data_IF_248454331174
#
_entry.id   IF_248454331174
#
_cell.length_a   1.000
_cell.length_b   1.000
_cell.length_c   1.000
_cell.angle_alpha   90.00
_cell.angle_beta   90.00
_cell.angle_gamma   90.00
#
_symmetry.space_group_name_H-M   'P 1'
#
loop_
_entity.id
_entity.type
_entity.pdbx_description
1 polymer ?
#
# COMPACT_ATOMS: atom_id res chain seq x y z
N UNK A 1 15.06 37.50 -45.64
CA UNK A 1 15.75 36.20 -45.90
C UNK A 1 14.73 35.42 -45.82
N UNK A 2 14.60 33.96 -46.51
CA UNK A 2 13.39 33.36 -47.00
C UNK A 2 13.78 32.03 -45.85
N UNK A 3 12.58 31.77 -44.81
CA UNK A 3 12.06 30.89 -43.90
C UNK A 3 11.62 30.37 -45.00
N UNK A 4 12.34 29.55 -45.74
CA UNK A 4 11.65 28.17 -46.67
C UNK A 4 11.42 27.10 -45.24
N UNK A 5 10.14 26.85 -44.94
CA UNK A 5 10.08 25.61 -44.00
C UNK A 5 9.51 24.57 -45.12
N UNK A 6 10.90 24.13 -45.19
CA UNK A 6 10.68 22.85 -46.04
C UNK A 6 10.02 21.64 -44.86
N UNK A 7 8.41 21.48 -45.06
CA UNK A 7 7.50 20.41 -44.77
C UNK A 7 8.22 19.20 -45.68
N UNK A 8 9.44 18.74 -44.46
CA UNK A 8 9.72 17.47 -44.71
C UNK A 8 8.93 16.50 -44.56
N UNK A 9 8.37 16.10 -46.46
CA UNK A 9 7.33 14.80 -46.45
C UNK A 9 7.84 14.18 -45.26
N UNK A 10 7.03 12.96 -45.09
CA UNK A 10 7.38 11.91 -44.29
C UNK A 10 7.80 10.88 -45.16
N UNK A 11 8.93 10.43 -45.28
CA UNK A 11 9.30 9.66 -46.13
C UNK A 11 8.11 7.91 -45.77
N UNK A 12 7.88 7.65 -46.76
CA UNK A 12 7.04 6.22 -46.67
C UNK A 12 8.08 5.12 -45.61
N UNK A 13 7.08 5.10 -44.96
CA UNK A 13 7.90 3.38 -44.04
C UNK A 13 8.34 2.15 -45.09
N UNK A 14 9.41 2.48 -45.15
CA UNK A 14 9.83 0.83 -45.63
C UNK A 14 8.89 -0.22 -45.03
N UNK A 15 8.44 -0.92 -46.08
CA UNK A 15 7.61 -2.22 -45.27
C UNK A 15 8.34 -3.39 -44.37
N UNK A 16 9.60 -3.26 -44.54
CA UNK A 16 10.73 -3.96 -43.78
C UNK A 16 10.84 -3.74 -42.11
N UNK A 17 10.17 -2.36 -41.97
CA UNK A 17 10.01 -1.81 -40.62
C UNK A 17 9.07 -2.82 -39.82
N UNK A 18 7.85 -2.60 -40.18
CA UNK A 18 6.85 -3.67 -40.10
C UNK A 18 7.20 -5.13 -39.98
N UNK A 19 8.00 -5.60 -40.25
CA UNK A 19 8.41 -7.02 -40.04
C UNK A 19 9.80 -7.02 -39.49
N UNK A 20 10.96 -6.62 -39.86
CA UNK A 20 11.93 -6.21 -38.77
C UNK A 20 12.16 -4.83 -38.32
N UNK A 21 11.89 -5.25 -36.64
CA UNK A 21 11.75 -3.75 -36.08
C UNK A 21 13.65 -3.28 -36.44
N UNK A 22 13.33 -2.01 -36.08
CA UNK A 22 14.61 -1.24 -36.05
C UNK A 22 15.58 -1.16 -37.97
N UNK A 23 14.47 -1.69 -39.11
CA UNK A 23 14.88 -1.93 -40.20
C UNK A 23 15.40 -0.85 -41.42
N UNK A 24 14.21 0.06 -40.83
CA UNK A 24 14.14 1.45 -41.28
C UNK A 24 14.78 2.60 -40.62
N UNK A 25 15.25 1.95 -39.85
CA UNK A 25 16.61 2.68 -38.68
C UNK A 25 18.01 1.94 -39.63
N UNK A 26 18.01 1.34 -39.53
CA UNK A 26 19.32 0.50 -39.79
C UNK A 26 19.42 1.27 -41.21
N UNK A 27 18.68 1.27 -42.38
CA UNK A 27 18.92 1.68 -44.17
C UNK A 27 18.67 3.33 -43.95
N UNK A 28 18.88 3.83 -42.85
CA UNK A 28 18.83 5.32 -42.70
C UNK A 28 19.88 5.64 -41.60
N UNK A 29 20.70 4.57 -41.55
CA UNK A 29 21.99 4.67 -41.06
C UNK A 29 22.21 5.35 -39.35
N UNK A 30 20.75 5.02 -39.35
CA UNK A 30 20.57 5.42 -37.13
C UNK A 30 21.24 3.46 -36.80
N UNK A 31 22.34 3.60 -36.96
CA UNK A 31 22.98 2.68 -36.74
C UNK A 31 22.81 1.60 -34.89
N UNK A 32 22.45 2.80 -34.32
CA UNK A 32 22.23 2.51 -32.22
C UNK A 32 20.70 1.85 -31.89
N UNK A 33 19.81 3.25 -32.64
CA UNK A 33 18.85 2.83 -32.47
C UNK A 33 18.02 1.38 -33.13
N UNK A 34 18.42 1.21 -34.33
CA UNK A 34 17.71 0.00 -35.02
C UNK A 34 18.42 -1.06 -34.45
N UNK A 35 19.81 -1.10 -34.03
CA UNK A 35 20.39 -2.93 -33.84
C UNK A 35 19.73 -2.63 -31.94
N UNK A 36 19.31 -1.79 -31.55
CA UNK A 36 18.75 -2.12 -30.34
C UNK A 36 17.15 -2.99 -30.33
N UNK A 37 16.35 -1.92 -31.29
CA UNK A 37 14.95 -2.43 -32.17
C UNK A 37 15.40 -4.08 -32.29
N UNK A 38 15.90 -4.59 -33.39
CA UNK A 38 16.45 -5.45 -33.89
C UNK A 38 16.75 -6.35 -32.83
N UNK A 39 17.85 -6.35 -31.94
CA UNK A 39 17.86 -7.15 -30.82
C UNK A 39 16.81 -7.42 -29.82
N UNK A 40 15.87 -6.16 -29.59
CA UNK A 40 14.65 -6.46 -28.75
C UNK A 40 13.71 -7.77 -29.44
N UNK A 41 13.59 -7.44 -30.39
CA UNK A 41 12.55 -8.60 -31.31
C UNK A 41 13.91 -9.42 -31.67
N UNK A 42 14.81 -10.19 -32.29
CA UNK A 42 15.21 -11.23 -31.83
C UNK A 42 15.60 -11.88 -30.72
N UNK A 43 15.43 -11.06 -29.76
CA UNK A 43 15.35 -11.73 -28.10
C UNK A 43 13.76 -12.28 -28.00
N UNK A 44 13.37 -11.48 -28.61
CA UNK A 44 11.26 -11.86 -27.88
C UNK A 44 11.19 -13.37 -28.95
N UNK A 45 11.83 -13.04 -30.37
CA UNK A 45 11.67 -14.41 -31.47
C UNK A 45 11.89 -15.95 -30.44
N UNK A 46 13.01 -15.49 -30.26
CA UNK A 46 13.92 -16.50 -29.34
C UNK A 46 12.91 -17.15 -27.44
N UNK A 47 12.37 -16.74 -27.72
CA UNK A 47 12.09 -17.10 -26.14
C UNK A 47 9.78 -16.74 -26.41
N UNK A 48 9.65 -17.01 -27.99
CA UNK A 48 8.46 -16.74 -28.24
C UNK A 48 7.54 -18.26 -28.29
N UNK A 49 8.42 -19.55 -28.02
CA UNK A 49 7.37 -20.78 -27.39
C UNK A 49 7.28 -20.66 -26.14
N UNK A 50 8.68 -20.13 -25.38
CA UNK A 50 8.37 -20.41 -23.94
C UNK A 50 7.00 -19.25 -23.62
N UNK A 51 7.22 -18.16 -24.00
CA UNK A 51 5.89 -17.53 -23.72
C UNK A 51 4.45 -17.61 -24.49
N UNK A 52 4.57 -18.45 -25.47
CA UNK A 52 3.26 -18.78 -25.98
C UNK A 52 2.51 -19.93 -24.49
N UNK A 53 3.56 -20.58 -24.22
CA UNK A 53 3.56 -21.75 -23.52
C UNK A 53 2.85 -21.28 -22.04
N UNK A 54 3.57 -19.90 -21.82
CA UNK A 54 3.38 -19.24 -20.15
C UNK A 54 1.79 -18.42 -19.89
N UNK A 55 1.54 -18.57 -21.47
CA UNK A 55 -0.01 -17.43 -21.87
C UNK A 55 -0.89 -18.72 -21.97
N UNK A 56 -0.52 -19.64 -22.51
CA UNK A 56 -1.85 -20.92 -22.17
C UNK A 56 -1.63 -21.33 -21.11
N UNK A 57 -0.92 -21.39 -20.10
CA UNK A 57 -0.33 -21.93 -19.02
C UNK A 57 -1.35 -20.80 -18.00
N UNK A 58 -1.67 -19.50 -18.50
CA UNK A 58 -2.41 -18.48 -17.77
C UNK A 58 -3.58 -18.74 -17.76
N UNK A 59 -4.07 -19.31 -19.09
CA UNK A 59 -5.64 -19.78 -18.90
C UNK A 59 -6.55 -20.84 -18.20
N UNK A 60 -4.95 -22.27 -18.79
CA UNK A 60 -5.42 -23.43 -18.15
C UNK A 60 -5.27 -23.54 -16.58
N UNK A 61 -4.56 -22.95 -16.21
CA UNK A 61 -3.98 -23.06 -14.73
C UNK A 61 -3.01 -24.49 -14.64
N UNK A 62 -2.88 -25.76 -15.27
CA UNK A 62 -2.63 -26.85 -15.31
C UNK A 62 -3.88 -27.93 -15.34
N UNK A 63 -3.40 -29.18 -16.26
CA UNK A 63 -3.94 -29.86 -16.39
C UNK A 63 -3.59 -31.64 -15.31
N UNK A 64 -2.42 -31.47 -14.73
CA UNK A 64 -2.62 -32.74 -14.06
C UNK A 64 -1.27 -32.31 -12.84
N UNK A 65 -2.38 -32.87 -11.73
CA UNK A 65 -2.54 -33.00 -11.15
C UNK A 65 -1.16 -34.21 -10.50
N UNK A 66 -0.58 -33.41 -9.11
CA UNK A 66 0.42 -34.66 -8.61
C UNK A 66 -0.11 -35.97 -8.18
N UNK A 67 0.22 -36.94 -8.92
CA UNK A 67 0.10 -38.59 -8.70
C UNK A 67 0.94 -38.94 -7.72
N UNK A 68 0.62 -39.81 -6.68
CA UNK A 68 1.66 -40.73 -5.88
C UNK A 68 1.08 -41.94 -6.08
N UNK A 69 2.07 -42.60 -6.44
CA UNK A 69 2.40 -44.40 -7.55
C UNK A 69 3.02 -44.75 -6.26
N UNK A 70 2.64 -45.38 -4.93
CA UNK A 70 3.48 -45.94 -4.07
C UNK A 70 4.80 -45.28 -3.62
N UNK A 71 6.19 -45.35 -3.76
CA UNK A 71 6.92 -44.36 -3.28
C UNK A 71 7.48 -43.49 -4.27
N UNK A 72 6.99 -43.70 -5.77
CA UNK A 72 7.11 -42.02 -6.89
C UNK A 72 6.24 -41.09 -6.64
N UNK A 73 6.52 -40.27 -6.75
CA UNK A 73 5.58 -39.30 -6.44
C UNK A 73 6.03 -38.84 -8.13
N UNK A 74 4.97 -38.35 -9.04
CA UNK A 74 4.79 -38.00 -10.41
C UNK A 74 4.26 -36.44 -10.11
N UNK A 75 5.43 -35.77 -10.16
CA UNK A 75 5.30 -33.93 -9.95
C UNK A 75 3.84 -33.77 -10.95
N UNK A 76 2.83 -32.85 -10.22
CA UNK A 76 1.62 -32.38 -11.29
C UNK A 76 1.89 -30.75 -11.48
N UNK A 77 1.58 -29.94 -12.36
CA UNK A 77 1.35 -28.90 -12.72
C UNK A 77 1.06 -27.90 -11.41
N UNK A 78 1.78 -26.59 -10.81
CA UNK A 78 1.65 -25.87 -10.24
C UNK A 78 0.93 -24.68 -10.78
N UNK A 79 -0.33 -24.61 -10.91
CA UNK A 79 -0.95 -23.50 -10.88
C UNK A 79 -0.89 -22.11 -10.70
N UNK A 80 -0.44 -22.04 -9.58
CA UNK A 80 0.16 -20.44 -9.04
C UNK A 80 1.66 -20.33 -9.76
N UNK A 81 2.33 -21.02 -9.79
CA UNK A 81 3.16 -20.72 -11.05
C UNK A 81 3.45 -20.26 -12.15
N UNK A 82 2.50 -21.20 -12.58
CA UNK A 82 1.80 -20.92 -14.29
C UNK A 82 1.26 -19.67 -14.23
N UNK A 83 0.32 -19.10 -13.21
CA UNK A 83 -0.43 -17.81 -13.13
C UNK A 83 0.85 -16.99 -13.22
N UNK A 84 1.35 -16.63 -12.52
CA UNK A 84 2.61 -15.87 -11.93
C UNK A 84 3.28 -16.09 -13.32
N UNK A 85 3.91 -16.88 -14.11
CA UNK A 85 4.29 -16.66 -15.13
C UNK A 85 3.90 -16.23 -16.51
N UNK A 86 2.53 -16.34 -16.44
CA UNK A 86 1.72 -16.17 -17.53
C UNK A 86 1.55 -14.71 -17.43
N UNK A 87 1.72 -14.11 -15.91
CA UNK A 87 1.56 -12.77 -15.91
C UNK A 87 2.56 -12.33 -16.22
N UNK A 88 3.51 -12.16 -15.89
CA UNK A 88 4.92 -11.68 -16.63
C UNK A 88 5.40 -11.88 -17.79
N UNK A 89 4.64 -13.11 -18.54
CA UNK A 89 4.61 -13.06 -19.93
C UNK A 89 3.74 -12.12 -20.89
N UNK A 90 2.76 -11.73 -20.07
CA UNK A 90 2.06 -10.91 -20.47
C UNK A 90 2.20 -9.53 -20.39
N UNK A 91 3.02 -8.86 -19.45
CA UNK A 91 3.88 -8.37 -19.10
C UNK A 91 4.64 -7.46 -20.33
N UNK A 92 5.76 -9.09 -20.58
CA UNK A 92 6.41 -9.09 -21.76
C UNK A 92 5.96 -8.68 -22.83
N UNK A 93 5.10 -9.13 -23.07
CA UNK A 93 4.30 -9.34 -24.65
C UNK A 93 3.79 -7.75 -24.77
N UNK A 94 2.92 -6.93 -23.84
CA UNK A 94 2.64 -5.92 -23.70
C UNK A 94 4.05 -4.76 -23.81
N UNK A 95 4.99 -5.01 -23.18
CA UNK A 95 6.38 -4.01 -23.34
C UNK A 95 6.82 -4.44 -24.83
N UNK A 96 7.00 -5.65 -25.24
CA UNK A 96 7.33 -5.48 -26.80
C UNK A 96 6.41 -4.65 -27.95
N UNK A 97 4.99 -4.95 -27.45
CA UNK A 97 4.04 -4.27 -28.10
C UNK A 97 4.01 -2.83 -28.17
N UNK A 98 4.12 -1.89 -27.36
CA UNK A 98 4.66 -0.68 -26.84
C UNK A 98 5.97 -0.28 -27.42
N UNK A 99 6.63 -1.49 -27.26
CA UNK A 99 8.56 -1.34 -27.80
C UNK A 99 8.43 -1.06 -29.44
N UNK A 100 7.30 -2.00 -30.08
CA UNK A 100 7.20 -2.03 -31.66
C UNK A 100 6.55 -0.82 -32.13
N UNK A 101 5.40 0.19 -31.54
CA UNK A 101 5.01 1.01 -31.48
C UNK A 101 5.89 1.91 -31.64
N UNK A 102 6.56 2.08 -30.81
CA UNK A 102 7.45 3.52 -30.97
C UNK A 102 8.66 3.19 -32.11
N UNK A 103 8.89 1.82 -32.58
CA UNK A 103 9.91 1.98 -33.62
C UNK A 103 9.00 2.07 -34.75
N UNK A 104 7.87 2.00 -34.87
CA UNK A 104 7.24 2.38 -36.46
C UNK A 104 7.16 3.45 -35.97
N UNK A 105 6.87 4.13 -34.34
CA UNK A 105 6.93 6.03 -34.82
C UNK A 105 8.13 6.85 -35.03
N UNK A 106 8.71 6.01 -34.68
CA UNK A 106 10.59 6.83 -34.97
C UNK A 106 10.78 6.43 -35.94
N UNK A 107 10.40 5.38 -37.01
CA UNK A 107 10.84 4.99 -38.46
C UNK A 107 9.99 5.69 -39.12
N UNK A 108 8.53 6.23 -38.57
CA UNK A 108 8.17 7.57 -39.41
C UNK A 108 8.87 8.74 -39.46
N UNK A 109 9.08 9.34 -38.49
CA UNK A 109 9.42 10.62 -38.11
C UNK A 109 11.34 10.47 -38.56
N UNK A 110 12.12 9.51 -38.82
CA UNK A 110 13.64 9.59 -38.85
C UNK A 110 13.82 10.31 -40.23
N UNK A 111 14.90 10.91 -39.98
CA UNK A 111 15.93 10.92 -41.60
C UNK A 111 16.84 10.76 -41.55
N UNK A 112 17.42 10.91 -43.08
CA UNK A 112 19.14 10.28 -43.07
C UNK A 112 19.74 10.76 -41.77
N UNK A 113 20.60 9.71 -41.33
CA UNK A 113 21.44 9.98 -39.89
C UNK A 113 23.27 10.23 -41.01
N UNK A 114 23.61 11.28 -40.71
CA UNK A 114 25.04 11.38 -41.40
C UNK A 114 26.16 11.40 -39.43
N UNK A 115 25.27 11.31 -38.66
CA UNK A 115 26.06 10.76 -37.57
C UNK A 115 27.06 9.94 -37.18
N UNK A 116 28.64 9.66 -36.58
CA UNK A 116 28.89 8.54 -36.63
C UNK A 116 28.34 7.69 -35.43
N UNK A 117 28.54 6.19 -35.10
CA UNK A 117 28.03 5.63 -34.38
C UNK A 117 28.35 5.89 -32.53
N UNK A 118 29.42 6.27 -32.23
CA UNK A 118 29.92 7.05 -31.43
C UNK A 118 28.92 7.97 -30.73
N UNK A 119 28.60 9.25 -32.05
CA UNK A 119 27.84 10.47 -31.97
C UNK A 119 26.15 10.09 -31.62
N UNK A 120 25.96 8.88 -32.39
CA UNK A 120 24.46 8.27 -32.18
C UNK A 120 24.42 8.13 -30.55
N UNK A 121 25.33 7.04 -30.26
CA UNK A 121 25.72 6.66 -28.93
C UNK A 121 24.88 7.85 -27.79
N UNK A 122 26.12 8.91 -27.82
CA UNK A 122 25.90 9.94 -26.93
C UNK A 122 24.54 10.95 -27.24
N UNK A 123 24.52 11.11 -28.32
CA UNK A 123 23.03 11.76 -28.67
C UNK A 123 22.07 10.19 -28.27
N UNK A 124 22.00 9.65 -28.29
CA UNK A 124 21.01 8.32 -27.00
C UNK A 124 20.46 8.62 -25.66
N UNK A 125 22.27 8.77 -25.37
CA UNK A 125 21.97 8.99 -23.63
C UNK A 125 21.43 10.42 -23.59
N UNK A 126 21.68 11.30 -23.93
CA UNK A 126 21.65 12.42 -23.80
C UNK A 126 19.94 13.33 -24.16
N UNK A 127 19.10 12.38 -25.46
CA UNK A 127 18.02 12.33 -25.63
C UNK A 127 16.75 11.76 -24.99
N UNK A 128 17.52 10.41 -24.35
CA UNK A 128 17.14 10.04 -23.26
C UNK A 128 17.48 9.48 -21.57
N UNK A 129 18.26 10.49 -21.67
CA UNK A 129 18.92 10.68 -20.40
C UNK A 129 17.35 10.47 -18.82
N UNK A 130 16.47 10.88 -19.23
CA UNK A 130 15.42 10.97 -17.99
C UNK A 130 15.31 9.36 -18.01
N UNK A 131 14.85 8.82 -19.25
CA UNK A 131 14.43 7.27 -19.52
C UNK A 131 15.00 6.48 -19.01
N UNK A 132 16.60 6.53 -19.29
CA UNK A 132 17.65 5.89 -18.81
C UNK A 132 18.04 5.28 -17.47
N UNK A 133 17.90 6.32 -16.42
CA UNK A 133 17.77 7.16 -15.10
C UNK A 133 17.01 6.62 -14.79
N UNK A 134 15.53 6.19 -14.70
CA UNK A 134 13.94 6.02 -14.28
C UNK A 134 14.03 4.56 -14.51
N UNK A 135 14.16 3.77 -15.42
CA UNK A 135 14.03 2.90 -15.95
C UNK A 135 14.63 2.00 -15.04
N UNK A 136 15.46 1.87 -14.52
CA UNK A 136 15.41 0.70 -12.68
C UNK A 136 14.48 0.83 -11.67
N UNK A 137 14.31 2.21 -11.56
CA UNK A 137 12.99 2.50 -10.82
C UNK A 137 11.69 1.61 -11.46
N UNK A 138 11.52 1.84 -12.54
CA UNK A 138 10.11 1.83 -13.36
C UNK A 138 10.27 0.19 -13.34
N UNK A 139 11.36 -0.54 -13.60
CA UNK A 139 10.72 -1.60 -13.42
C UNK A 139 11.00 -2.65 -12.26
N UNK A 140 11.35 -1.79 -11.17
CA UNK A 140 11.33 -2.37 -9.68
C UNK A 140 10.27 -2.02 -9.44
N UNK A 141 9.20 -1.21 -10.05
CA UNK A 141 8.12 -1.06 -9.46
C UNK A 141 7.10 -2.03 -10.35
N UNK A 142 7.42 -2.30 -11.47
CA UNK A 142 6.02 -3.23 -12.05
C UNK A 142 6.87 -4.98 -11.16
N UNK A 143 7.91 -4.74 -11.10
CA UNK A 143 8.42 -6.00 -10.43
C UNK A 143 7.43 -6.45 -8.69
N UNK A 144 8.03 -5.45 -8.31
CA UNK A 144 7.62 -5.18 -6.59
C UNK A 144 6.47 -5.09 -6.44
N UNK A 145 5.52 -3.76 -6.58
CA UNK A 145 4.18 -3.16 -6.97
C UNK A 145 2.88 -4.05 -8.25
N UNK A 146 3.36 -3.73 -9.01
CA UNK A 146 2.00 -4.03 -9.81
C UNK A 146 2.44 -5.65 -10.22
N UNK A 147 3.08 -6.90 -10.29
CA UNK A 147 2.82 -7.56 -10.28
C UNK A 147 2.30 -8.44 -9.01
N UNK A 148 2.45 -8.31 -7.44
CA UNK A 148 2.14 -8.51 -6.88
C UNK A 148 0.64 -8.24 -6.62
N UNK A 149 0.11 -7.20 -7.06
CA UNK A 149 -0.90 -6.40 -7.45
C UNK A 149 -1.77 -6.90 -8.40
N UNK A 150 -1.47 -7.41 -9.32
CA UNK A 150 -2.37 -8.09 -10.51
C UNK A 150 -2.51 -9.42 -10.12
N UNK A 151 -1.43 -10.23 -9.51
CA UNK A 151 -1.64 -11.45 -9.09
C UNK A 151 -2.64 -11.56 -7.84
N UNK A 152 -2.80 -11.17 -6.85
CA UNK A 152 -3.61 -10.52 -5.84
C UNK A 152 -5.35 -10.61 -6.64
N UNK A 153 -5.40 -10.18 -7.72
CA UNK A 153 -6.30 -9.85 -8.38
C UNK A 153 -6.90 -10.84 -8.92
N UNK A 154 -5.81 -11.53 -9.33
CA UNK A 154 -6.10 -12.82 -10.30
C UNK A 154 -6.35 -13.69 -9.66
N UNK A 155 -5.75 -14.19 -7.97
CA UNK A 155 -6.15 -15.19 -7.22
C UNK A 155 -7.82 -14.95 -7.17
N UNK A 156 -8.13 -13.85 -6.41
CA UNK A 156 -9.73 -13.48 -5.78
C UNK A 156 -10.92 -14.07 -7.42
N UNK A 157 -10.45 -14.56 -8.48
CA UNK A 157 -10.96 -15.08 -9.62
C UNK A 157 -10.67 -16.61 -9.08
N UNK A 158 -9.80 -16.94 -8.37
CA UNK A 158 -9.63 -19.02 -8.18
C UNK A 158 -10.08 -19.24 -7.14
N UNK A 159 -9.97 -20.39 -7.13
CA UNK A 159 -10.58 -21.08 -5.61
C UNK A 159 -9.63 -21.65 -5.15
N UNK A 160 -8.28 -21.03 -5.27
CA UNK A 160 -7.04 -21.20 -4.41
C UNK A 160 -7.22 -21.43 -3.03
N UNK A 161 -7.45 -22.23 -2.58
CA UNK A 161 -7.39 -22.39 -0.32
C UNK A 161 -7.26 -23.79 -0.14
N UNK A 162 -7.09 -24.05 1.05
CA UNK A 162 -6.38 -25.25 1.66
C UNK A 162 -8.00 -25.70 2.19
N UNK A 163 -8.30 -27.07 2.36
CA UNK A 163 -7.41 -27.74 2.06
C UNK A 163 -7.77 -28.54 0.66
N UNK A 164 -8.32 -28.03 -0.28
CA UNK A 164 -8.91 -28.89 -1.20
C UNK A 164 -7.99 -28.58 -2.62
N UNK A 165 -7.25 -27.08 -3.04
CA UNK A 165 -6.58 -26.23 -3.91
C UNK A 165 -5.46 -25.92 -3.70
N UNK A 166 -4.44 -26.71 -3.16
CA UNK A 166 -3.18 -26.63 -2.84
C UNK A 166 -2.06 -27.10 -4.09
N UNK A 167 -1.80 -26.53 -4.98
CA UNK A 167 -0.95 -26.77 -6.15
C UNK A 167 1.13 -27.33 -5.49
N UNK A 168 1.15 -28.20 -5.77
CA UNK A 168 0.63 -29.03 -6.58
C UNK A 168 0.10 -30.21 -6.64
N UNK A 169 -0.56 -30.56 -5.72
CA UNK A 169 -1.12 -31.32 -5.04
C UNK A 169 -2.49 -31.56 -5.55
N UNK A 170 -3.31 -30.91 -5.88
CA UNK A 170 -4.27 -30.21 -6.56
C UNK A 170 -4.18 -29.18 -6.89
N UNK A 171 -4.87 -29.02 -8.33
CA UNK A 171 -4.99 -27.51 -8.96
C UNK A 171 -5.74 -26.81 -8.62
N UNK A 172 -5.57 -25.29 -9.18
CA UNK A 172 -6.69 -24.83 -9.10
C UNK A 172 -6.96 -23.98 -9.73
N UNK A 173 -8.63 -23.48 -9.90
CA UNK A 173 -9.92 -23.52 -10.97
C UNK A 173 -9.89 -21.90 -11.08
N UNK A 174 -10.10 -21.70 -12.45
CA UNK A 174 -11.11 -20.25 -12.37
C UNK A 174 -12.63 -20.60 -12.19
N UNK A 175 -13.09 -19.47 -11.13
CA UNK A 175 -14.20 -19.61 -10.22
C UNK A 175 -15.20 -18.22 -11.03
N UNK A 176 -14.15 -17.36 -11.60
CA UNK A 176 -15.28 -15.87 -11.61
C UNK A 176 -15.46 -15.15 -10.53
N UNK A 177 -16.47 -14.54 -10.33
CA UNK A 177 -16.85 -13.43 -9.18
C UNK A 177 -17.24 -14.67 -8.29
N UNK A 178 -17.44 -16.09 -8.30
CA UNK A 178 -18.23 -16.64 -6.86
C UNK A 178 -17.76 -16.43 -5.56
N UNK A 179 -16.48 -16.37 -5.50
CA UNK A 179 -15.85 -15.60 -4.38
C UNK A 179 -16.70 -14.14 -3.50
N UNK A 180 -16.73 -13.67 -4.73
CA UNK A 180 -17.07 -12.34 -3.74
C UNK A 180 -18.99 -12.78 -3.69
N UNK A 181 -19.20 -13.19 -4.73
CA UNK A 181 -21.09 -14.06 -4.14
C UNK A 181 -20.79 -14.39 -2.67
N UNK A 182 -19.45 -15.12 -2.48
CA UNK A 182 -19.67 -15.93 -1.44
C UNK A 182 -19.29 -15.39 -0.01
N UNK A 183 -18.74 -13.87 -0.41
CA UNK A 183 -18.37 -13.11 1.28
C UNK A 183 -19.64 -12.54 1.14
N UNK A 184 -20.87 -12.44 0.48
CA UNK A 184 -21.49 -11.30 0.74
C UNK A 184 -23.23 -12.86 0.98
N UNK A 185 -22.97 -13.53 0.02
CA UNK A 185 -24.23 -14.33 0.06
C UNK A 185 -24.38 -15.45 1.31
N UNK A 186 -23.36 -15.79 1.93
CA UNK A 186 -23.28 -16.97 3.21
C UNK A 186 -23.21 -16.03 4.23
N UNK A 187 -24.38 -16.19 5.29
CA UNK A 187 -24.31 -15.49 6.48
C UNK A 187 -23.07 -15.13 7.43
N UNK A 188 -21.94 -16.09 7.51
CA UNK A 188 -20.72 -16.34 8.68
C UNK A 188 -20.04 -15.26 7.86
N UNK A 189 -19.56 -15.10 6.49
CA UNK A 189 -18.70 -14.74 5.67
C UNK A 189 -19.18 -13.01 6.04
N UNK A 190 -20.32 -12.39 5.62
CA UNK A 190 -21.10 -11.41 5.58
C UNK A 190 -20.85 -10.58 6.95
N UNK A 191 -21.08 -11.38 8.35
CA UNK A 191 -21.41 -10.79 9.58
C UNK A 191 -20.01 -10.91 9.95
N UNK A 192 -18.88 -11.42 9.50
CA UNK A 192 -17.07 -11.29 9.48
C UNK A 192 -16.97 -10.05 9.22
N UNK A 193 -17.41 -9.81 7.79
CA UNK A 193 -16.86 -9.00 7.04
C UNK A 193 -17.21 -6.97 7.47
N UNK A 194 -18.61 -7.70 8.03
CA UNK A 194 -19.21 -6.43 8.44
C UNK A 194 -18.70 -6.13 9.87
N UNK A 195 -18.34 -7.28 10.75
CA UNK A 195 -17.99 -6.87 12.06
C UNK A 195 -16.97 -6.48 12.15
N UNK A 196 -15.57 -7.02 11.27
CA UNK A 196 -14.21 -6.47 11.17
C UNK A 196 -14.07 -5.15 10.53
N UNK A 197 -15.11 -4.95 9.58
CA UNK A 197 -15.00 -3.40 8.90
C UNK A 197 -15.46 -2.50 10.43
N UNK A 198 -16.56 -2.59 10.55
CA UNK A 198 -16.97 -1.55 12.10
C UNK A 198 -16.06 -1.44 12.26
N UNK A 199 -15.39 -2.51 13.07
CA UNK A 199 -14.44 -2.48 13.68
C UNK A 199 -12.96 -1.77 13.59
N UNK A 200 -13.00 -1.80 12.20
CA UNK A 200 -11.36 -1.20 11.54
C UNK A 200 -11.99 -0.07 11.86
N UNK A 201 -13.37 0.99 11.48
CA UNK A 201 -13.59 2.51 11.43
C UNK A 201 -13.51 2.96 13.15
N UNK A 202 -13.89 2.44 13.58
CA UNK A 202 -13.85 2.65 15.53
C UNK A 202 -12.97 2.47 15.52
N UNK A 203 -11.65 1.51 15.10
CA UNK A 203 -10.20 1.93 15.57
C UNK A 203 -9.41 2.80 15.33
N UNK A 204 -9.69 2.75 13.85
CA UNK A 204 -9.24 4.25 13.29
C UNK A 204 -9.27 5.50 13.56
N UNK A 205 -10.55 5.61 14.07
CA UNK A 205 -11.20 6.80 14.48
C UNK A 205 -10.74 7.31 15.79
N UNK A 206 -11.09 6.02 16.70
CA UNK A 206 -10.62 6.58 17.82
C UNK A 206 -8.97 6.19 18.13
N UNK A 207 -8.57 5.71 17.33
CA UNK A 207 -7.46 5.74 17.84
C UNK A 207 -6.34 7.23 17.56
N UNK A 208 -6.84 7.40 15.95
CA UNK A 208 -6.38 8.58 15.52
C UNK A 208 -7.06 9.87 16.53
N UNK A 209 -8.25 10.22 16.77
CA UNK A 209 -8.85 10.79 17.71
C UNK A 209 -8.09 11.02 18.89
N UNK A 210 -7.98 10.47 19.38
CA UNK A 210 -7.45 10.18 21.06
C UNK A 210 -6.25 10.41 21.08
N UNK A 211 -5.44 10.00 19.97
CA UNK A 211 -4.01 10.06 19.92
C UNK A 211 -3.84 11.45 19.71
N UNK A 212 -4.23 12.31 18.92
CA UNK A 212 -4.60 13.17 18.69
C UNK A 212 -4.86 14.09 19.75
N UNK A 213 -5.99 14.24 20.41
CA UNK A 213 -6.25 15.17 21.57
C UNK A 213 -5.18 14.78 22.49
N UNK A 214 -4.98 13.75 23.19
CA UNK A 214 -4.01 13.43 24.14
C UNK A 214 -2.62 14.24 23.87
N UNK A 215 -2.17 14.07 22.93
CA UNK A 215 -0.91 14.63 22.47
C UNK A 215 -1.18 16.39 22.09
N UNK A 216 -2.18 16.84 22.24
CA UNK A 216 -2.67 18.38 22.29
C UNK A 216 -2.81 18.83 23.02
N UNK A 217 -3.99 17.99 24.55
CA UNK A 217 -3.44 18.51 25.66
C UNK A 217 -2.05 18.79 26.47
N UNK A 218 -0.93 17.46 25.63
CA UNK A 218 0.17 17.52 26.40
C UNK A 218 1.24 18.85 26.04
N UNK A 219 0.74 19.44 24.59
CA UNK A 219 1.41 20.08 23.68
C UNK A 219 0.51 21.81 24.58
N UNK A 220 -0.61 21.84 24.82
CA UNK A 220 -0.96 22.41 26.13
C UNK A 220 -0.36 22.84 27.04
N UNK A 221 -0.48 21.96 27.87
CA UNK A 221 -0.06 21.53 29.29
C UNK A 221 1.50 22.39 29.35
N UNK A 222 2.09 22.01 28.34
CA UNK A 222 3.48 22.00 28.29
C UNK A 222 4.22 23.26 27.68
N UNK A 223 3.17 23.75 27.09
CA UNK A 223 3.34 25.21 26.78
C UNK A 223 3.12 26.52 27.59
N UNK A 224 2.22 26.34 28.75
CA UNK A 224 2.52 26.95 30.10
C UNK A 224 3.90 27.92 30.24
N UNK A 225 3.93 28.53 30.24
CA UNK A 225 5.65 29.34 30.97
C UNK A 225 5.40 29.05 32.30
N UNK A 226 4.49 28.93 33.12
CA UNK A 226 4.94 28.95 34.85
C UNK A 226 5.27 26.77 34.70
N UNK A 227 5.52 26.32 34.60
CA UNK A 227 5.70 25.15 34.48
C UNK A 227 6.97 24.58 34.71
N UNK A 228 7.67 24.37 35.92
CA UNK A 228 8.88 23.97 36.34
C UNK A 228 8.91 22.58 35.47
N UNK A 229 10.88 22.45 34.86
CA UNK A 229 10.93 21.38 34.59
C UNK A 229 10.35 21.29 33.39
N UNK A 230 9.37 21.99 32.43
CA UNK A 230 8.78 21.82 31.32
C UNK A 230 10.22 21.06 30.29
N UNK A 231 10.95 21.53 29.85
CA UNK A 231 11.91 20.40 29.28
C UNK A 231 12.03 19.14 29.75
N UNK A 232 12.72 18.84 30.53
CA UNK A 232 12.32 17.37 31.42
C UNK A 232 11.41 16.57 31.01
N UNK A 233 9.82 17.06 31.44
CA UNK A 233 8.94 16.76 31.12
C UNK A 233 8.64 16.35 29.85
N UNK A 234 8.83 17.42 28.94
CA UNK A 234 9.05 17.09 27.17
C UNK A 234 9.87 15.65 26.95
N UNK A 235 10.62 15.75 27.16
CA UNK A 235 11.69 14.57 27.37
C UNK A 235 11.00 13.50 27.99
N UNK A 236 10.70 13.26 29.04
CA UNK A 236 9.71 12.23 29.62
C UNK A 236 8.62 11.52 28.77
N UNK A 237 7.92 12.64 28.29
CA UNK A 237 7.02 12.27 27.23
C UNK A 237 7.36 11.49 26.09
N UNK A 238 8.50 12.36 25.37
CA UNK A 238 9.16 11.72 24.46
C UNK A 238 9.26 10.05 24.47
N UNK A 239 9.69 9.93 25.11
CA UNK A 239 10.67 8.33 25.67
C UNK A 239 10.05 7.27 24.51
N UNK A 240 8.50 7.21 25.37
CA UNK A 240 7.51 6.30 24.64
C UNK A 240 7.60 5.98 22.82
N UNK A 241 7.93 7.19 22.18
CA UNK A 241 8.00 7.32 20.92
C UNK A 241 9.52 6.81 20.29
N UNK A 242 10.52 7.17 21.36
CA UNK A 242 11.98 7.02 20.52
C UNK A 242 12.15 5.53 21.16
N UNK A 243 10.94 4.48 21.67
CA UNK A 243 11.98 3.27 21.57
C UNK A 243 10.33 2.17 20.56
N UNK A 244 11.58 1.66 19.99
CA UNK A 244 10.50 1.08 18.79
C UNK A 244 9.43 0.15 18.84
N UNK A 245 8.38 0.66 18.21
CA UNK A 245 6.82 0.54 18.49
C UNK A 245 6.62 -0.85 18.62
N UNK A 246 7.55 -1.92 17.86
CA UNK A 246 6.92 -2.95 17.76
C UNK A 246 7.43 -3.98 19.35
N UNK A 247 8.82 -3.34 19.60
CA UNK A 247 9.16 -3.68 21.31
C UNK A 247 7.77 -3.29 22.44
N UNK A 248 7.79 -2.33 22.61
CA UNK A 248 6.74 -1.56 23.26
C UNK A 248 5.18 -2.53 23.14
N UNK A 249 4.70 -2.90 21.79
CA UNK A 249 3.55 -3.57 21.86
C UNK A 249 3.77 -4.56 22.47
N UNK A 250 4.47 -5.28 22.50
CA UNK A 250 5.23 -7.36 23.06
C UNK A 250 5.27 -6.73 24.74
N UNK A 251 5.80 -5.60 24.96
CA UNK A 251 5.96 -5.29 26.34
C UNK A 251 4.68 -5.42 27.24
N UNK A 252 3.92 -4.34 26.38
CA UNK A 252 2.30 -4.49 26.99
C UNK A 252 1.58 -5.54 27.21
N UNK A 253 2.10 -6.23 25.74
CA UNK A 253 1.21 -7.86 26.01
C UNK A 253 1.62 -8.44 27.35
N UNK A 254 3.00 -8.51 27.76
CA UNK A 254 3.33 -9.40 28.75
C UNK A 254 2.89 -8.54 30.08
N UNK A 255 3.08 -7.39 30.08
CA UNK A 255 2.49 -6.82 31.42
C UNK A 255 1.20 -6.36 31.57
N UNK A 256 0.30 -6.65 30.86
CA UNK A 256 -1.28 -6.76 30.39
C UNK A 256 -1.70 -8.05 30.31
N UNK A 257 -1.00 -9.01 30.50
CA UNK A 257 -1.77 -10.58 30.52
C UNK A 257 -2.34 -10.66 31.77
N UNK A 258 -3.16 -11.88 32.02
CA UNK A 258 -4.14 -12.30 32.42
C UNK A 258 -2.92 -12.77 34.25
N UNK A 259 -1.70 -12.96 34.04
CA UNK A 259 -1.00 -12.90 35.16
C UNK A 259 0.60 -12.36 35.05
N UNK A 260 -0.02 -11.02 34.22
CA UNK A 260 1.36 -10.66 34.29
C UNK A 260 1.49 -9.35 35.51
N UNK A 261 2.68 -8.72 35.24
CA UNK A 261 3.17 -7.76 36.20
C UNK A 261 2.04 -7.04 36.95
N UNK A 262 1.00 -6.57 35.95
CA UNK A 262 0.15 -5.73 35.90
C UNK A 262 -1.38 -5.98 37.10
N UNK A 263 -1.64 -7.34 36.65
CA UNK A 263 -2.45 -7.87 37.68
C UNK A 263 -1.50 -8.20 38.86
N UNK A 264 -0.92 -8.91 38.97
CA UNK A 264 0.12 -8.93 40.38
C UNK A 264 -0.05 -8.04 40.79
N UNK A 265 0.29 -6.79 40.43
CA UNK A 265 0.56 -5.42 41.28
C UNK A 265 -1.18 -5.19 41.84
N UNK A 266 -2.53 -5.29 40.85
CA UNK A 266 -3.91 -5.36 41.70
C UNK A 266 -3.81 -6.10 42.43
N UNK A 267 -3.42 -7.32 42.80
CA UNK A 267 -3.67 -8.49 43.94
C UNK A 267 -3.13 -7.94 44.66
N UNK A 268 -1.93 -7.12 44.64
CA UNK A 268 -0.78 -7.01 45.71
C UNK A 268 -1.77 -5.93 47.05
N UNK A 269 -2.37 -5.04 45.64
CA UNK A 269 -2.97 -3.77 46.87
C UNK A 269 -4.43 -4.39 46.81
N UNK A 270 -5.18 -5.65 46.55
CA UNK A 270 -6.53 -6.18 47.30
C UNK A 270 -7.02 -6.20 45.91
N UNK A 271 -7.05 -5.30 44.90
CA UNK A 271 -7.91 -5.23 43.94
C UNK A 271 -7.94 -6.60 42.95
N UNK A 272 -8.95 -7.07 42.19
CA UNK A 272 -9.23 -8.08 41.90
C UNK A 272 -8.54 -8.16 40.24
N UNK A 273 -7.91 -9.23 39.78
CA UNK A 273 -7.35 -9.15 38.35
C UNK A 273 -8.60 -8.73 37.43
N UNK A 274 -8.00 -7.91 36.64
CA UNK A 274 -8.50 -7.71 35.35
C UNK A 274 -8.47 -8.41 33.98
N UNK A 275 -8.93 -8.86 33.56
CA UNK A 275 -9.25 -9.44 31.80
C UNK A 275 -8.27 -8.32 30.81
N UNK A 276 -7.74 -7.83 31.03
CA UNK A 276 -7.32 -6.26 29.60
C UNK A 276 -7.26 -6.87 28.46
N UNK A 277 -7.09 -8.35 28.03
CA UNK A 277 -6.75 -9.05 26.44
C UNK A 277 -7.77 -9.99 26.28
N UNK A 278 -8.22 -10.54 27.11
CA UNK A 278 -9.37 -11.82 27.07
C UNK A 278 -10.82 -11.19 27.33
N UNK A 279 -11.18 -10.82 27.88
CA UNK A 279 -12.51 -9.69 27.17
C UNK A 279 -12.40 -9.16 26.51
N UNK A 280 -13.58 -9.25 25.26
CA UNK A 280 -13.41 -8.24 24.14
C UNK A 280 -13.49 -7.11 23.96
N UNK A 281 -14.56 -6.45 25.21
CA UNK A 281 -14.38 -4.94 25.39
C UNK A 281 -13.03 -4.26 25.86
N UNK A 282 -12.76 -4.46 27.05
CA UNK A 282 -11.00 -4.68 27.29
C UNK A 282 -10.48 -4.52 26.11
N UNK A 283 -10.05 -5.73 25.86
CA UNK A 283 -8.87 -6.16 24.46
C UNK A 283 -9.10 -4.40 23.44
N UNK A 284 -10.36 -4.27 23.25
CA UNK A 284 -10.47 -2.96 22.56
C UNK A 284 -9.88 -1.85 22.70
N UNK A 285 -10.50 -1.22 24.53
CA UNK A 285 -10.20 -0.44 24.79
C UNK A 285 -8.68 -0.14 25.24
N UNK A 286 -7.93 -1.32 25.82
CA UNK A 286 -6.73 -1.97 25.70
C UNK A 286 -5.77 -1.20 24.65
N UNK A 287 -5.83 -1.66 23.46
CA UNK A 287 -5.54 -1.04 22.05
C UNK A 287 -5.21 -0.01 21.76
N UNK A 288 -6.33 0.49 21.94
CA UNK A 288 -6.36 1.85 21.63
C UNK A 288 -6.26 2.81 22.81
N UNK A 289 -5.67 2.25 24.12
CA UNK A 289 -5.07 3.28 25.44
C UNK A 289 -3.31 2.91 24.95
N UNK A 290 -3.13 1.85 24.50
CA UNK A 290 -1.64 1.51 24.01
C UNK A 290 -1.18 2.19 23.11
N UNK A 291 -1.84 2.08 22.08
CA UNK A 291 -1.98 2.92 20.52
C UNK A 291 -1.78 4.65 21.16
N UNK A 292 -2.94 5.03 22.10
CA UNK A 292 -2.87 6.42 21.98
C UNK A 292 -1.33 6.75 22.91
N UNK A 293 -1.16 6.22 24.10
CA UNK A 293 -0.05 6.21 24.85
C UNK A 293 1.56 6.09 23.73
N UNK A 294 1.67 5.25 23.19
CA UNK A 294 3.15 5.16 21.59
C UNK A 294 2.97 6.50 20.86
N UNK A 295 1.76 6.74 20.08
CA UNK A 295 1.29 8.08 19.83
C UNK A 295 0.94 8.91 19.91
N UNK A 296 0.41 9.65 21.06
CA UNK A 296 0.50 11.04 21.01
C UNK A 296 2.05 12.11 21.79
N UNK A 297 2.84 11.32 21.80
CA UNK A 297 4.33 12.09 21.63
C UNK A 297 4.12 13.07 20.59
N UNK A 298 3.99 12.38 19.31
CA UNK A 298 4.41 12.60 17.77
C UNK A 298 3.37 13.71 17.89
N UNK A 299 2.27 13.59 18.37
CA UNK A 299 1.09 15.11 18.04
C UNK A 299 1.65 15.86 19.19
N UNK A 300 2.01 15.71 20.45
CA UNK A 300 2.90 16.92 21.36
C UNK A 300 3.42 17.71 20.34
N UNK A 301 4.24 16.81 20.14
CA UNK A 301 6.12 17.97 19.26
C UNK A 301 5.24 18.51 18.25
N UNK A 302 4.22 17.98 17.05
CA UNK A 302 4.30 18.49 15.90
C UNK A 302 2.89 20.03 16.27
N UNK A 303 2.11 20.19 17.25
CA UNK A 303 1.11 20.82 17.98
C UNK A 303 2.25 22.25 18.48
N UNK A 304 3.23 21.28 19.00
CA UNK A 304 3.84 22.54 19.89
C UNK A 304 4.54 23.38 19.01
N UNK A 305 5.07 22.73 17.65
CA UNK A 305 5.28 23.54 16.94
C UNK A 305 4.64 24.15 16.19
N UNK A 306 3.19 24.29 15.63
CA UNK A 306 2.27 24.72 15.03
C UNK A 306 1.79 25.83 16.15
N UNK A 307 1.55 26.04 17.33
CA UNK A 307 1.56 26.78 18.24
C UNK A 307 2.33 27.76 18.32
N UNK A 308 3.83 27.82 18.05
CA UNK A 308 4.93 28.75 17.84
C UNK A 308 4.95 29.68 16.51
N UNK A 309 3.73 28.88 15.89
CA UNK A 309 3.57 29.54 14.41
C UNK A 309 2.18 30.24 14.75
N UNK A 310 1.70 30.56 15.52
CA UNK A 310 0.79 31.68 16.19
C UNK A 310 1.26 32.58 16.57
N UNK A 311 0.33 34.13 16.07
CA UNK A 311 1.28 35.38 16.33
C UNK A 311 1.03 35.44 17.84
N UNK A 312 1.30 36.16 18.98
CA UNK A 312 1.34 36.86 20.47
C UNK A 312 -0.03 37.61 19.85
N UNK A 313 0.07 38.57 18.82
CA UNK A 313 -0.82 40.06 18.99
C UNK A 313 -2.25 39.32 18.68
N UNK A 314 -2.43 38.21 17.78
CA UNK A 314 -4.02 37.20 18.23
C UNK A 314 -4.52 37.25 19.24
N UNK A 315 -3.78 36.62 20.22
CA UNK A 315 -3.92 36.58 21.71
C UNK A 315 -4.27 38.02 22.61
N UNK A 316 -3.43 38.62 22.45
CA UNK A 316 -3.29 40.18 22.74
C UNK A 316 -4.41 41.02 22.42
N UNK A 317 -4.49 40.79 21.09
CA UNK A 317 -6.22 41.73 20.54
C UNK A 317 -7.57 40.98 21.22
N UNK A 318 -7.53 39.76 21.63
CA UNK A 318 -8.25 39.55 21.85
C UNK A 318 -8.72 39.53 23.10
N UNK A 319 -7.35 39.60 24.28
CA UNK A 319 -7.37 39.74 25.66
C UNK A 319 -8.44 41.31 26.06
N UNK A 320 -7.72 42.13 24.89
CA UNK A 320 -8.41 43.51 24.67
C UNK A 320 -10.19 43.90 24.84
N UNK A 321 -10.06 42.67 23.66
CA UNK A 321 -11.75 42.27 23.43
C UNK A 321 -12.41 41.61 24.30
N UNK A 322 -11.75 41.26 25.90
CA UNK A 322 -12.68 40.58 27.03
C UNK A 322 -13.01 39.32 26.26
N UNK A 323 -11.73 38.35 25.24
CA UNK A 323 -12.04 37.06 25.57
C UNK A 323 -11.53 36.07 26.37
N UNK A 324 -12.55 35.52 26.72
CA UNK A 324 -11.69 34.17 27.85
C UNK A 324 -10.91 33.12 27.87
N UNK A 325 -9.85 32.58 28.31
CA UNK A 325 -9.49 31.98 27.92
C UNK A 325 -9.83 30.33 27.29
N UNK A 326 -11.04 29.98 27.19
CA UNK A 326 -11.78 29.13 26.35
C UNK A 326 -12.12 29.45 24.94
N UNK A 327 -12.87 30.70 24.94
CA UNK A 327 -12.66 31.53 23.48
C UNK A 327 -11.48 31.67 22.96
N UNK A 328 -10.59 31.90 23.33
CA UNK A 328 -9.28 31.78 22.56
C UNK A 328 -8.54 30.84 22.06
N UNK A 329 -9.30 29.42 23.04
CA UNK A 329 -8.47 28.33 22.73
C UNK A 329 -9.46 27.85 21.41
N UNK A 330 -11.17 28.06 21.71
CA UNK A 330 -12.23 27.72 21.20
C UNK A 330 -11.46 28.09 19.29
N UNK A 331 -11.56 29.86 19.59
CA UNK A 331 -11.88 30.33 18.29
C UNK A 331 -10.89 30.83 17.73
N UNK A 332 -9.40 30.76 17.93
CA UNK A 332 -7.91 30.69 18.18
C UNK A 332 -7.32 29.64 17.74
N UNK A 333 -7.03 29.04 19.00
CA UNK A 333 -5.47 28.22 18.85
C UNK A 333 -6.38 26.45 17.89
N UNK A 334 -7.69 26.16 18.49
CA UNK A 334 -7.76 25.21 17.86
C UNK A 334 -8.20 24.80 16.55
N UNK A 335 -8.49 26.13 15.71
CA UNK A 335 -8.88 26.29 14.35
C UNK A 335 -7.22 26.34 13.13
N UNK A 336 -6.75 27.48 14.30
CA UNK A 336 -5.14 27.89 13.33
C UNK A 336 -4.52 25.85 13.44
N UNK A 337 -4.32 25.34 15.04
CA UNK A 337 -3.58 24.39 15.07
C UNK A 337 -4.30 23.24 14.19
N UNK A 338 -5.40 22.74 13.52
CA UNK A 338 -6.22 22.09 12.96
C UNK A 338 -6.21 22.27 11.47
N UNK A 339 -5.84 23.40 11.40
CA UNK A 339 -5.06 23.67 9.52
C UNK A 339 -4.35 23.50 9.50
N UNK A 340 -3.19 23.46 10.41
CA UNK A 340 -1.86 23.06 10.43
C UNK A 340 -1.65 21.41 10.48
N UNK A 341 -2.04 20.55 10.84
CA UNK A 341 -2.14 19.36 11.73
C UNK A 341 -3.11 18.44 10.54
N UNK A 342 -4.38 19.16 9.86
CA UNK A 342 -4.95 18.69 9.23
C UNK A 342 -4.53 17.11 8.08
N UNK A 343 -3.87 17.75 7.34
CA UNK A 343 -3.19 16.60 6.55
C UNK A 343 -2.58 15.53 7.19
N UNK A 344 -1.77 15.44 8.23
CA UNK A 344 -1.63 14.91 9.45
C UNK A 344 -2.50 13.59 9.93
N UNK A 345 -3.05 14.10 10.31
CA UNK A 345 -4.72 13.94 10.77
C UNK A 345 -5.36 12.62 9.59
N UNK A 346 -5.47 13.14 8.68
CA UNK A 346 -5.85 12.17 7.47
C UNK A 346 -4.91 10.80 7.70
N UNK A 347 -3.60 11.23 7.28
CA UNK A 347 -2.42 10.43 7.17
C UNK A 347 -2.38 9.45 8.17
N UNK A 348 -2.90 9.99 9.21
CA UNK A 348 -2.85 8.98 10.78
C UNK A 348 -3.92 7.74 10.78
N UNK A 349 -4.76 8.56 10.23
CA UNK A 349 -6.21 7.71 9.92
C UNK A 349 -6.35 7.01 9.24
N UNK A 350 -5.50 6.97 7.83
CA UNK A 350 -4.98 6.14 6.79
C UNK A 350 -3.96 4.77 7.63
N UNK A 351 -2.71 5.43 8.02
CA UNK A 351 -2.40 4.31 8.67
C UNK A 351 -2.92 3.68 9.75
N UNK A 352 -3.41 3.95 10.74
CA UNK A 352 -4.37 3.27 11.81
C UNK A 352 -4.94 2.42 11.19
N UNK A 353 -5.83 2.65 9.90
CA UNK A 353 -7.26 1.79 8.81
C UNK A 353 -5.94 0.53 8.84
N UNK A 354 -4.71 0.68 8.31
CA UNK A 354 -3.50 -0.78 8.44
C UNK A 354 -2.42 -0.89 9.67
N UNK A 355 -3.07 -0.35 10.76
CA UNK A 355 -1.84 -0.75 11.31
C UNK A 355 -1.81 -2.28 11.86
N UNK A 356 -1.67 -3.26 11.46
CA UNK A 356 -1.01 -4.57 11.35
C UNK A 356 -0.87 -4.52 13.05
N UNK A 357 0.35 -3.93 12.89
CA UNK A 357 1.33 -4.10 14.42
C UNK A 357 0.80 -3.88 15.55
N UNK A 358 0.05 -2.77 15.73
CA UNK A 358 -0.61 -2.58 17.33
C UNK A 358 -1.53 -3.45 17.66
N UNK A 359 -2.70 -4.28 16.25
CA UNK A 359 -3.34 -5.44 16.42
C UNK A 359 -2.89 -6.82 16.79
N UNK A 360 -1.70 -7.13 15.96
CA UNK A 360 -1.44 -8.39 15.46
C UNK A 360 -0.37 -8.47 17.14
N UNK A 361 0.69 -7.23 17.40
CA UNK A 361 1.55 -7.58 18.49
C UNK A 361 1.28 -7.52 19.66
N UNK A 362 -0.03 -7.10 19.82
CA UNK A 362 -0.92 -6.89 21.22
C UNK A 362 -1.58 -7.93 21.61
N UNK A 363 -2.49 -8.47 20.71
CA UNK A 363 -3.72 -9.27 20.79
C UNK A 363 -3.56 -10.74 20.10
N UNK A 364 -2.97 -10.47 18.91
CA UNK A 364 -3.18 -11.46 17.47
C UNK A 364 -4.57 -11.51 17.11
N UNK A 365 -5.49 -10.38 17.14
CA UNK A 365 -6.54 -10.10 17.11
C UNK A 365 -7.72 -10.86 17.60
N UNK A 366 -7.50 -11.31 18.94
CA UNK A 366 -8.01 -11.78 19.77
C UNK A 366 -9.19 -10.96 20.74
N UNK A 367 -9.83 -11.61 22.01
CA UNK A 367 -10.15 -12.61 22.02
C UNK A 367 -11.21 -13.38 20.79
N UNK A 368 -11.02 -14.54 20.60
CA UNK A 368 -11.53 -15.17 19.55
C UNK A 368 -13.16 -15.24 19.47
N UNK A 369 -13.94 -14.62 17.97
CA UNK A 369 -15.45 -14.48 17.87
C UNK A 369 -15.90 -15.59 17.18
N UNK A 370 -16.74 -16.76 18.30
CA UNK A 370 -17.11 -17.98 17.37
C UNK A 370 -18.74 -17.83 16.19
N UNK A 371 -18.65 -16.64 15.93
CA UNK A 371 -19.62 -16.09 15.03
C UNK A 371 -18.91 -15.96 14.06
N UNK A 372 -17.33 -15.59 13.72
CA UNK A 372 -16.42 -14.75 13.07
C UNK A 372 -16.02 -16.07 12.39
N UNK A 373 -15.67 -15.78 11.00
CA UNK A 373 -14.93 -16.52 10.13
C UNK A 373 -13.58 -16.37 10.47
N UNK A 374 -12.86 -17.24 11.02
CA UNK A 374 -11.19 -16.63 10.67
C UNK A 374 -10.89 -15.35 11.39
N UNK A 375 -11.87 -14.99 12.21
CA UNK A 375 -10.93 -13.41 12.70
C UNK A 375 -11.58 -13.49 14.34
N UNK A 376 -10.96 -12.59 14.85
CA UNK A 376 -11.46 -12.42 16.45
C UNK A 376 -11.66 -11.09 16.60
N UNK A 377 -12.15 -10.46 18.17
CA UNK A 377 -12.96 -9.20 18.21
C UNK A 377 -12.33 -8.19 18.20
N UNK A 378 -10.71 -7.95 17.89
CA UNK A 378 -9.61 -6.71 17.68
C UNK A 378 -9.13 -7.02 16.51
N UNK A 379 -9.54 -8.26 15.69
CA UNK A 379 -8.71 -7.99 13.93
C UNK A 379 -9.67 -6.97 13.40
N UNK A 380 -8.92 -6.01 12.57
CA UNK A 380 -8.62 -5.13 11.43
C UNK A 380 -8.74 -5.93 10.19
N UNK A 381 -9.03 -5.19 8.95
CA UNK A 381 -9.27 -6.01 7.80
C UNK A 381 -7.71 -6.65 7.45
N UNK A 382 -6.31 -5.95 8.06
CA UNK A 382 -5.14 -6.65 7.42
C UNK A 382 -4.75 -7.66 8.54
N UNK A 383 -5.07 -7.75 9.69
CA UNK A 383 -5.01 -8.79 10.62
C UNK A 383 -5.62 -9.76 10.13
N UNK A 384 -6.98 -9.42 9.91
CA UNK A 384 -7.95 -10.77 9.69
C UNK A 384 -7.51 -11.27 8.08
N UNK A 385 -7.02 -10.89 7.23
CA UNK A 385 -6.18 -11.03 5.76
C UNK A 385 -5.03 -11.64 5.81
N UNK A 386 -4.09 -11.29 6.99
CA UNK A 386 -2.79 -11.87 7.35
C UNK A 386 -3.26 -13.36 7.85
N UNK A 387 -4.50 -13.65 8.46
CA UNK A 387 -4.97 -14.70 9.75
C UNK A 387 -5.32 -16.16 8.21
N UNK A 388 -6.17 -14.86 7.42
CA UNK A 388 -6.86 -15.66 6.15
C UNK A 388 -5.48 -16.52 5.50
N UNK A 389 -4.64 -15.77 4.85
CA UNK A 389 -3.53 -15.89 4.31
C UNK A 389 -2.61 -17.15 4.43
N UNK A 390 -2.22 -16.96 5.85
CA UNK A 390 -1.06 -17.93 6.32
C UNK A 390 -1.35 -18.67 7.11
N UNK A 391 -2.08 -18.42 8.01
CA UNK A 391 -2.61 -19.90 9.27
C UNK A 391 -3.92 -20.67 8.71
N UNK A 392 -4.79 -19.96 7.49
CA UNK A 392 -5.62 -20.56 7.41
C UNK A 392 -5.94 -21.18 5.41
N UNK A 393 -4.65 -20.26 5.41
CA UNK A 393 -4.31 -20.58 3.46
C UNK A 393 -5.61 -20.47 2.92
N UNK A 394 -6.62 -19.20 3.29
CA UNK A 394 -7.79 -19.14 2.53
C UNK A 394 -7.54 -17.86 1.61
N UNK A 395 -6.89 -17.89 0.33
CA UNK A 395 -6.02 -17.21 -0.55
C UNK A 395 -7.09 -16.44 -1.38
N UNK A 396 -8.02 -16.83 -2.10
CA UNK A 396 -8.98 -16.29 -2.92
C UNK A 396 -9.92 -15.62 -2.04
N UNK A 397 -10.20 -15.29 -0.99
CA UNK A 397 -11.07 -14.59 -0.15
C UNK A 397 -10.42 -13.54 0.32
N UNK A 398 -9.05 -13.90 1.10
CA UNK A 398 -8.10 -12.89 0.93
C UNK A 398 -8.06 -11.88 0.32
N UNK A 399 -7.90 -12.20 -1.21
CA UNK A 399 -7.47 -11.51 -2.43
C UNK A 399 -8.83 -10.76 -2.58
N UNK A 400 -10.14 -11.19 -2.41
CA UNK A 400 -11.11 -10.61 -2.44
C UNK A 400 -11.37 -9.58 -1.42
N UNK A 401 -11.33 -9.72 -0.08
CA UNK A 401 -11.13 -8.53 0.89
C UNK A 401 -10.45 -7.39 0.72
N UNK A 402 -8.69 -7.54 0.03
CA UNK A 402 -8.05 -6.69 -0.27
C UNK A 402 -8.51 -6.26 -1.56
N UNK A 403 -8.70 -6.48 -2.68
CA UNK A 403 -9.27 -5.81 -3.49
C UNK A 403 -10.67 -4.67 -3.12
N UNK A 404 -11.31 -5.23 -2.44
CA UNK A 404 -13.03 -4.19 -1.63
C UNK A 404 -11.97 -3.73 -0.93
N UNK A 405 -10.55 -3.64 -0.25
CA UNK A 405 -10.27 -2.61 0.77
C UNK A 405 -9.89 -1.65 -0.13
N UNK A 406 -8.68 -2.28 -1.17
CA UNK A 406 -8.04 -1.15 -1.90
C UNK A 406 -8.96 -0.28 -2.79
N UNK A 407 -10.19 -0.93 -3.51
CA UNK A 407 -11.04 0.28 -4.24
C UNK A 407 -11.46 0.98 -3.30
N UNK A 408 -11.80 0.71 -2.05
CA UNK A 408 -12.64 1.86 -1.23
C UNK A 408 -11.38 3.18 -0.71
N UNK A 409 -10.62 2.31 -0.32
CA UNK A 409 -9.53 3.29 -0.15
C UNK A 409 -8.80 4.03 -0.84
N UNK A 410 -9.26 3.65 -2.47
CA UNK A 410 -8.77 4.36 -3.23
C UNK A 410 -9.84 5.49 -3.99
N UNK A 411 -10.97 5.20 -3.79
CA UNK A 411 -11.89 6.00 -3.75
C UNK A 411 -11.63 7.35 -2.54
N UNK A 412 -11.89 7.23 -1.06
CA UNK A 412 -11.56 8.21 -0.54
C UNK A 412 -10.23 8.92 -0.64
N UNK A 413 -8.86 8.74 -1.35
CA UNK A 413 -7.37 9.20 -1.37
C UNK A 413 -8.02 9.97 -2.44
N UNK A 414 -8.46 9.75 -3.66
CA UNK A 414 -9.44 10.52 -4.77
C UNK A 414 -9.86 11.69 -4.23
N UNK A 415 -11.26 11.07 -3.87
CA UNK A 415 -11.74 12.01 -3.02
C UNK A 415 -11.28 13.13 -2.24
N UNK A 416 -10.64 12.94 -1.38
CA UNK A 416 -9.71 13.71 -0.68
C UNK A 416 -8.38 14.43 -1.27
N UNK A 417 -8.10 14.21 -2.58
CA UNK A 417 -7.11 15.19 -3.38
C UNK A 417 -8.06 15.77 -4.28
N UNK A 418 -8.75 14.94 -4.64
CA UNK A 418 -10.31 16.25 -5.19
C UNK A 418 -10.37 17.55 -4.81
N UNK A 419 -10.42 17.93 -3.32
CA UNK A 419 -10.66 19.12 -2.28
C UNK A 419 -9.53 19.73 -2.03
N UNK A 420 -7.92 19.03 -1.74
CA UNK A 420 -7.17 19.92 -1.52
C UNK A 420 -7.13 21.11 -2.22
N UNK A 421 -6.74 22.73 -1.92
CA UNK A 421 -6.33 23.65 -2.37
C UNK A 421 -4.87 23.16 -2.99
N UNK A 422 -4.24 22.80 -2.90
CA UNK A 422 -2.64 22.67 -3.54
C UNK A 422 -2.93 21.68 -5.09
N UNK A 423 -4.04 20.78 -5.30
CA UNK A 423 -4.19 20.33 -6.34
C UNK A 423 -5.16 20.84 -7.55
N UNK A 424 -5.86 22.39 -6.79
CA UNK A 424 -6.46 23.40 -7.47
C UNK A 424 -5.80 24.16 -8.16
N UNK A 425 -4.70 24.58 -7.78
CA UNK A 425 -4.20 25.35 -8.11
C UNK A 425 -2.74 25.49 -9.50
N UNK A 426 -2.66 23.86 -8.86
CA UNK A 426 -1.41 23.53 -9.89
C UNK A 426 -2.65 22.89 -11.53
N UNK A 427 -3.84 22.81 -11.67
CA UNK A 427 -4.64 22.32 -12.34
C UNK A 427 -5.13 23.55 -13.17
N UNK A 428 -4.77 25.18 -13.07
CA UNK A 428 -4.99 26.17 -13.83
C UNK A 428 -6.43 26.21 -13.60
N UNK A 429 -7.25 25.46 -12.78
CA UNK A 429 -8.77 25.96 -12.93
C UNK A 429 -9.49 26.91 -12.15
#
# INVERSE_FOLDING_TARGET
>A
MNTQQLKMKSAPVLPISCLIMGGTQLSRHYYVKGGIFFAIQVCFLLYLSDIVHTLIGLFTLGDVAQIRKGLTVIQGDNSIFMLVEGVIATIIVGLFATTYILNIKDARNSSYCHLTFKQQLYKLYEDKFAFIVLTPAFLASIAFIVLPIVITVLVSFTNYAAPNHIPPKNLVDWVGIKNFIMLFKFKIWSDTFLGVALWTFIWAICATIFTFSFGFILALALAKKNIRFAKVLRLIFILPYAIPTFVTLLIFRLLLNGIGPVNSFLNSIGMNSVDFLSVPLNAKITVIAVCVWVGAPYFMLLIAGALTNISRDLYEASEVDGATKWQQFKEITLPMVLHQVAPTLVMTFAYNFNNFGAIYLLTEGGPTNPEYRFAGHTDIFITWIYKLTLNFQQYHIASVISIIIFIFLSVIAIWQFRRMKSFKDDVGM
#
